data_IF_954048518319
#
_entry.id   IF_954048518319
#
_cell.length_a   1.000
_cell.length_b   1.000
_cell.length_c   1.000
_cell.angle_alpha   90.00
_cell.angle_beta   90.00
_cell.angle_gamma   90.00
#
_symmetry.space_group_name_H-M   'P 1'
#
loop_
_entity.id
_entity.type
_entity.pdbx_description
1 polymer ?
#
# COMPACT_ATOMS: atom_id res chain seq x y z
N UNK A 1 -8.57 -6.04 9.24
CA UNK A 1 -9.35 -4.64 10.28
C UNK A 1 -9.06 -3.86 9.34
N UNK A 2 -9.77 -2.28 8.98
CA UNK A 2 -9.42 -1.14 8.25
C UNK A 2 -9.71 -0.02 8.94
N UNK A 3 -8.75 1.03 8.57
CA UNK A 3 -9.01 1.99 9.35
C UNK A 3 -8.80 3.25 8.02
N UNK A 4 -9.65 4.20 8.09
CA UNK A 4 -9.24 5.58 7.87
C UNK A 4 -8.76 6.12 8.29
N UNK A 5 -8.31 7.47 7.76
CA UNK A 5 -7.71 8.86 7.99
C UNK A 5 -8.01 9.60 7.04
N UNK A 6 -8.47 11.00 7.25
CA UNK A 6 -8.72 11.45 6.60
C UNK A 6 -8.86 12.73 6.96
N UNK A 7 -8.79 14.20 6.09
CA UNK A 7 -8.55 15.86 5.95
C UNK A 7 -8.94 16.32 4.84
N UNK A 8 -10.10 17.38 5.16
CA UNK A 8 -9.93 18.31 4.29
C UNK A 8 -9.25 19.80 4.26
N UNK A 9 -9.30 19.63 3.09
CA UNK A 9 -8.68 21.48 3.27
C UNK A 9 -9.47 22.27 2.29
N UNK A 10 -10.47 23.49 2.40
CA UNK A 10 -11.37 24.17 1.46
C UNK A 10 -12.13 23.20 0.59
N UNK A 11 -11.62 22.89 -0.64
CA UNK A 11 -12.88 21.90 -1.34
C UNK A 11 -11.93 20.83 -1.31
N UNK A 12 -10.43 20.49 -1.54
CA UNK A 12 -9.73 19.31 -1.23
C UNK A 12 -9.79 18.68 -0.21
N UNK A 13 -9.61 17.44 -0.28
CA UNK A 13 -9.90 15.95 0.02
C UNK A 13 -8.95 14.64 0.28
N UNK A 14 -8.16 14.59 1.46
CA UNK A 14 -6.86 13.61 1.36
C UNK A 14 -7.53 12.82 2.49
N UNK A 15 -6.84 11.35 2.03
CA UNK A 15 -7.43 9.78 3.02
C UNK A 15 -6.02 9.11 3.00
N UNK A 16 -6.09 8.70 3.48
CA UNK A 16 -4.98 7.26 3.47
C UNK A 16 -5.79 6.20 4.54
N UNK A 17 -6.05 4.94 3.66
CA UNK A 17 -6.63 3.82 4.21
C UNK A 17 -6.07 2.58 4.56
N UNK A 18 -5.84 2.08 5.72
CA UNK A 18 -5.15 0.63 5.77
C UNK A 18 -5.72 0.07 6.34
N UNK A 19 -5.36 -0.82 5.71
CA UNK A 19 -6.29 -2.79 5.63
C UNK A 19 -5.23 -3.64 6.54
N UNK A 20 -5.12 -4.18 7.27
CA UNK A 20 -4.63 -5.16 7.86
C UNK A 20 -5.28 -6.38 7.16
N UNK A 21 -4.11 -7.37 6.54
CA UNK A 21 -4.17 -8.74 5.95
C UNK A 21 -3.53 -9.91 7.07
N UNK A 22 -2.61 -9.55 7.87
CA UNK A 22 -1.98 -9.98 8.49
C UNK A 22 -2.90 -11.39 9.13
N UNK A 23 -4.11 -11.42 9.26
CA UNK A 23 -5.33 -12.55 9.19
C UNK A 23 -5.18 -13.21 8.46
N UNK A 24 -5.46 -13.20 7.07
CA UNK A 24 -6.03 -13.63 5.99
C UNK A 24 -5.38 -15.18 6.16
N UNK A 25 -4.06 -15.54 6.46
CA UNK A 25 -3.65 -16.48 6.22
C UNK A 25 -4.52 -17.60 7.40
N UNK A 26 -4.55 -16.84 9.12
CA UNK A 26 -5.67 -18.00 9.73
C UNK A 26 -6.94 -18.46 9.19
N UNK A 27 -7.19 -17.14 8.71
CA UNK A 27 -8.59 -16.93 8.27
C UNK A 27 -8.61 -18.86 6.94
N UNK A 28 -8.46 -18.24 5.99
CA UNK A 28 -7.93 -19.08 4.63
C UNK A 28 -7.54 -20.35 5.12
N UNK A 29 -7.12 -20.67 6.26
CA UNK A 29 -6.11 -21.98 6.59
C UNK A 29 -7.41 -22.47 7.82
N UNK A 30 -8.51 -21.94 8.26
CA UNK A 30 -8.98 -22.57 9.25
C UNK A 30 -10.33 -22.82 7.85
N UNK A 31 -10.62 -22.10 7.68
CA UNK A 31 -11.56 -22.49 6.19
C UNK A 31 -11.46 -23.76 5.76
N UNK A 32 -9.93 -23.74 5.30
CA UNK A 32 -9.82 -24.66 4.20
C UNK A 32 -9.96 -26.00 4.87
N UNK A 33 -9.94 -26.59 6.54
CA UNK A 33 -10.13 -27.50 7.51
C UNK A 33 -12.11 -28.33 7.03
N UNK A 34 -12.99 -27.38 6.42
CA UNK A 34 -14.07 -27.84 6.25
C UNK A 34 -13.85 -27.98 4.18
N UNK A 35 -12.30 -28.51 3.89
CA UNK A 35 -12.89 -28.82 2.53
C UNK A 35 -12.78 -30.34 2.37
N UNK A 36 -13.75 -30.57 0.94
CA UNK A 36 -13.49 -32.01 0.43
C UNK A 36 -12.26 -32.04 0.28
N UNK A 37 -11.58 -34.13 0.29
CA UNK A 37 -10.64 -34.27 0.50
C UNK A 37 -10.40 -33.93 -1.24
N UNK A 38 -8.96 -33.64 -1.09
CA UNK A 38 -8.48 -33.38 -2.69
C UNK A 38 -8.67 -31.83 -3.09
N UNK A 39 -9.30 -31.39 -2.91
CA UNK A 39 -9.46 -29.83 -3.52
C UNK A 39 -8.33 -29.25 -3.55
N UNK A 40 -8.19 -28.42 -5.14
CA UNK A 40 -6.60 -27.86 -4.96
C UNK A 40 -6.75 -26.25 -4.61
N UNK A 41 -7.95 -25.76 -4.36
CA UNK A 41 -7.98 -24.92 -3.52
C UNK A 41 -7.13 -24.55 -2.22
N UNK A 42 -7.98 -25.73 -1.38
CA UNK A 42 -8.03 -25.95 -0.06
C UNK A 42 -6.45 -26.16 0.43
N UNK A 43 -5.74 -27.70 -0.83
CA UNK A 43 -4.53 -27.85 -0.29
C UNK A 43 -3.89 -26.29 -0.35
N UNK A 44 -4.20 -26.05 -1.86
CA UNK A 44 -3.09 -24.99 -2.55
C UNK A 44 -2.19 -25.74 -3.60
N UNK A 45 -1.63 -24.70 -4.20
CA UNK A 45 -0.24 -25.21 -5.28
C UNK A 45 0.85 -24.43 -4.84
N UNK A 46 2.31 -24.76 -5.25
CA UNK A 46 3.13 -23.57 -5.39
C UNK A 46 2.60 -22.37 -5.16
N UNK A 47 3.24 -21.36 -4.45
CA UNK A 47 3.40 -20.21 -4.27
C UNK A 47 2.06 -19.78 -3.72
N UNK A 48 0.72 -20.00 -3.38
CA UNK A 48 -0.82 -20.07 -3.51
C UNK A 48 -0.85 -20.26 -1.88
N UNK A 49 0.06 -21.16 -1.36
CA UNK A 49 -0.83 -21.47 0.41
C UNK A 49 -1.60 -21.90 0.35
N UNK A 50 -2.23 -22.47 1.50
CA UNK A 50 -3.50 -23.48 2.35
C UNK A 50 -4.50 -22.43 1.94
N UNK A 51 -5.58 -22.92 1.30
CA UNK A 51 -7.09 -22.09 1.01
C UNK A 51 -6.29 -20.81 0.63
N UNK A 52 -5.47 -20.63 -0.41
CA UNK A 52 -5.25 -19.74 -1.39
C UNK A 52 -5.22 -18.68 -0.64
N UNK A 53 -4.18 -18.43 0.81
CA UNK A 53 -3.99 -17.54 1.61
C UNK A 53 -2.97 -16.10 1.17
N UNK A 54 -2.31 -16.93 0.10
CA UNK A 54 -0.79 -16.36 -1.00
C UNK A 54 -1.62 -15.43 -1.94
N UNK A 55 -2.53 -15.76 -2.54
CA UNK A 55 -3.43 -15.34 -3.71
C UNK A 55 -4.08 -14.37 -3.06
N UNK A 56 -4.93 -14.58 -2.39
CA UNK A 56 -5.99 -13.25 -1.44
C UNK A 56 -4.97 -11.73 -1.34
N UNK A 57 -4.00 -12.22 -0.25
CA UNK A 57 -2.77 -11.28 -0.33
C UNK A 57 -2.19 -10.32 -1.71
N UNK A 58 -2.17 -11.36 -2.59
CA UNK A 58 -1.15 -10.71 -4.03
C UNK A 58 -2.41 -9.57 -4.51
N UNK A 59 -3.71 -10.65 -4.48
CA UNK A 59 -4.62 -9.66 -5.27
C UNK A 59 -5.53 -8.93 -4.51
N UNK A 60 -4.95 -8.03 -3.37
CA UNK A 60 -5.45 -7.42 -2.62
C UNK A 60 -5.52 -6.15 -3.70
N UNK A 61 -4.10 -5.60 -4.11
CA UNK A 61 -3.59 -4.50 -5.01
C UNK A 61 -4.22 -4.71 -5.61
N UNK A 62 -4.33 -5.50 -6.33
CA UNK A 62 -4.72 -5.17 -7.89
C UNK A 62 -6.44 -5.20 -7.63
N UNK A 63 -7.02 -6.04 -6.58
CA UNK A 63 -8.29 -5.62 -6.19
C UNK A 63 -8.74 -4.05 -6.20
N UNK A 64 -8.29 -3.49 -5.24
CA UNK A 64 -8.06 -2.30 -4.67
C UNK A 64 -8.03 -1.19 -6.00
N UNK A 65 -7.38 -1.44 -6.71
CA UNK A 65 -6.60 -0.70 -8.02
C UNK A 65 -8.26 -0.73 -9.13
N UNK A 66 -8.71 -1.71 -9.08
CA UNK A 66 -10.19 -2.10 -9.47
C UNK A 66 -11.54 -1.61 -9.31
N UNK A 67 -11.23 -1.58 -8.08
CA UNK A 67 -12.02 -0.47 -7.28
C UNK A 67 -11.80 0.90 -7.90
N UNK A 68 -11.10 1.65 -8.17
CA UNK A 68 -10.59 2.26 -8.60
C UNK A 68 -11.40 2.72 -10.02
N UNK A 69 -10.94 2.14 -10.30
CA UNK A 69 -11.03 1.85 -12.23
C UNK A 69 -12.60 1.87 -12.56
N UNK A 70 -13.67 1.15 -11.42
CA UNK A 70 -15.06 0.83 -11.24
C UNK A 70 -15.85 2.29 -11.12
N UNK A 71 -15.13 3.62 -10.38
CA UNK A 71 -15.57 4.81 -9.94
C UNK A 71 -16.58 5.77 -11.31
N UNK A 72 -17.23 6.37 -10.93
CA UNK A 72 -17.60 6.91 -12.24
C UNK A 72 -17.07 8.04 -12.48
N UNK A 73 -15.29 7.88 -12.87
CA UNK A 73 -14.81 8.81 -13.26
C UNK A 73 -13.54 8.31 -14.53
N UNK A 74 -13.34 8.85 -14.96
CA UNK A 74 -12.32 8.42 -16.37
C UNK A 74 -11.27 8.34 -15.71
N UNK A 75 -10.57 7.26 -16.07
CA UNK A 75 -9.31 6.81 -15.38
C UNK A 75 -8.08 7.34 -16.85
N UNK A 76 -7.63 8.51 -16.08
CA UNK A 76 -6.75 8.81 -17.26
C UNK A 76 -5.16 8.51 -17.11
N UNK A 77 -4.72 7.86 -16.37
CA UNK A 77 -3.61 6.81 -16.36
C UNK A 77 -3.82 5.67 -15.03
N UNK A 78 -2.89 4.65 -15.70
CA UNK A 78 -2.88 3.71 -14.54
C UNK A 78 -1.31 3.51 -14.71
N UNK A 79 -0.78 2.93 -13.62
CA UNK A 79 0.83 2.77 -14.16
C UNK A 79 1.41 1.83 -12.56
N UNK A 80 2.02 0.54 -12.64
CA UNK A 80 2.89 0.59 -11.90
C UNK A 80 4.01 1.34 -11.47
N UNK A 81 4.09 1.66 -10.08
CA UNK A 81 5.31 2.06 -9.51
C UNK A 81 5.60 2.05 -8.35
N UNK A 82 6.41 2.55 -7.46
CA UNK A 82 6.64 1.88 -6.17
C UNK A 82 7.19 3.36 -5.23
N UNK A 83 7.24 3.46 -3.86
CA UNK A 83 7.17 4.52 -3.25
C UNK A 83 8.28 3.69 -2.11
N UNK A 84 9.53 4.42 -1.70
CA UNK A 84 10.66 3.87 -1.07
C UNK A 84 10.99 2.77 -1.56
N UNK A 85 10.41 2.47 -2.62
CA UNK A 85 11.14 1.21 -3.45
C UNK A 85 9.64 -0.02 -2.94
N UNK A 86 8.81 0.09 -1.73
CA UNK A 86 7.64 -0.88 -1.77
C UNK A 86 6.54 -0.20 -3.26
N UNK A 87 6.64 -1.63 -3.91
CA UNK A 87 6.17 -1.63 -5.12
C UNK A 87 4.68 -0.84 -4.82
N UNK A 88 4.05 -1.12 -5.83
CA UNK A 88 2.64 -0.55 -5.88
C UNK A 88 1.78 0.26 -7.47
N UNK A 89 0.63 0.43 -7.49
CA UNK A 89 -0.05 1.02 -8.16
C UNK A 89 -0.74 2.69 -8.02
N UNK A 90 -0.85 3.42 -8.92
CA UNK A 90 -1.10 4.69 -9.00
C UNK A 90 -2.07 4.97 -9.80
N UNK A 91 -3.19 5.45 -10.11
CA UNK A 91 -3.76 6.20 -10.48
C UNK A 91 -4.31 7.79 -10.80
N UNK A 92 -4.64 7.88 -12.47
CA UNK A 92 -5.23 9.51 -12.01
C UNK A 92 -6.26 9.51 -12.54
N UNK A 93 -7.37 9.64 -12.46
CA UNK A 93 -9.41 10.30 -12.58
C UNK A 93 -9.51 11.19 -12.71
N UNK A 94 -10.04 11.56 -13.54
CA UNK A 94 -11.48 13.13 -13.76
C UNK A 94 -12.61 12.43 -13.50
N UNK A 95 -13.29 12.84 -12.30
CA UNK A 95 -14.07 13.11 -12.17
C UNK A 95 -15.61 13.58 -13.01
N UNK A 96 -16.65 13.68 -12.30
CA UNK A 96 -18.07 13.38 -13.75
C UNK A 96 -18.17 15.42 -13.16
N UNK A 97 -17.62 15.47 -11.72
CA UNK A 97 -17.54 17.37 -11.68
C UNK A 97 -16.37 17.77 -12.21
N UNK A 98 -15.36 17.29 -13.16
CA UNK A 98 -14.56 17.87 -13.29
C UNK A 98 -13.29 17.96 -12.32
N UNK A 99 -13.55 17.53 -10.85
CA UNK A 99 -12.34 17.17 -10.27
C UNK A 99 -11.38 15.96 -10.39
N UNK A 100 -9.93 16.48 -9.88
CA UNK A 100 -9.40 15.15 -10.44
C UNK A 100 -9.06 14.94 -8.77
N UNK A 101 -8.63 13.32 -8.76
CA UNK A 101 -8.37 12.24 -7.97
C UNK A 101 -7.58 11.76 -8.32
N UNK A 102 -5.97 11.85 -7.47
CA UNK A 102 -4.82 10.81 -7.84
C UNK A 102 -5.16 9.93 -6.35
N UNK A 103 -5.32 8.26 -6.70
CA UNK A 103 -4.98 7.57 -5.85
C UNK A 103 -3.37 6.43 -5.81
N UNK A 104 -2.99 6.25 -5.09
CA UNK A 104 -1.81 5.76 -4.68
C UNK A 104 -2.08 4.04 -4.28
N UNK A 105 -1.55 2.80 -4.18
CA UNK A 105 -2.03 1.28 -3.78
C UNK A 105 -0.84 0.50 -3.08
N UNK A 106 -0.24 0.62 -2.01
CA UNK A 106 0.92 0.06 -1.83
C UNK A 106 0.49 -1.06 -0.56
N UNK A 107 1.40 -2.07 -1.11
CA UNK A 107 1.20 -3.25 -0.09
C UNK A 107 2.59 -3.12 0.96
N UNK A 108 2.77 -2.82 2.45
CA UNK A 108 4.19 -3.25 2.65
C UNK A 108 3.83 -4.14 4.36
N UNK A 109 4.59 -5.06 4.32
CA UNK A 109 4.40 -5.99 5.37
C UNK A 109 2.99 -6.66 5.78
N UNK A 110 2.81 -7.01 4.55
CA UNK A 110 0.97 -7.40 4.30
C UNK A 110 -0.14 -6.23 5.22
N UNK A 111 -0.32 -4.99 4.84
CA UNK A 111 -0.53 -3.97 5.26
C UNK A 111 -0.69 -3.31 3.73
N UNK A 112 -2.21 -3.50 3.53
CA UNK A 112 -2.38 -2.59 2.26
C UNK A 112 -2.62 -1.15 2.22
N UNK A 113 -1.79 0.29 1.96
CA UNK A 113 -2.09 1.14 2.02
C UNK A 113 -2.88 1.48 0.81
N UNK A 114 -3.86 2.86 0.91
CA UNK A 114 -4.73 3.17 -0.42
C UNK A 114 -4.81 4.11 0.05
N UNK A 115 -3.80 5.71 -0.47
CA UNK A 115 -3.77 7.19 -0.47
C UNK A 115 -4.42 7.64 -1.55
N UNK A 116 -5.43 8.73 -1.20
CA UNK A 116 -6.51 9.18 -2.04
C UNK A 116 -6.39 10.44 -1.90
N UNK A 117 -6.04 11.57 -2.75
CA UNK A 117 -6.32 13.08 -2.60
C UNK A 117 -6.99 13.24 -3.78
N UNK A 118 -7.71 14.26 -3.56
CA UNK A 118 -9.04 15.11 -4.58
C UNK A 118 -9.08 16.45 -4.11
N UNK A 119 -8.72 16.82 -6.02
CA UNK A 119 -8.67 18.55 -5.72
C UNK A 119 -9.96 18.95 -7.08
N UNK A 120 -10.50 20.20 -6.33
CA UNK A 120 -11.73 20.42 -7.44
C UNK A 120 -10.91 21.05 -8.88
N UNK A 121 -11.99 21.05 -10.00
CA UNK A 121 -11.41 21.71 -10.93
C UNK A 121 -10.64 22.90 -11.34
N UNK A 122 -9.31 22.95 -12.19
CA UNK A 122 -8.81 23.99 -12.01
C UNK A 122 -7.34 24.32 -11.16
N UNK A 123 -7.35 23.38 -10.43
CA UNK A 123 -6.17 22.99 -8.95
C UNK A 123 -4.85 22.56 -9.58
N UNK A 124 -3.99 22.44 -9.17
CA UNK A 124 -2.40 21.66 -9.22
C UNK A 124 -2.59 19.73 -8.85
N UNK A 125 -2.23 19.30 -10.27
CA UNK A 125 -2.44 17.49 -9.95
C UNK A 125 -2.43 16.84 -8.52
N UNK A 126 -3.05 16.52 -7.26
CA UNK A 126 -3.03 15.97 -6.36
C UNK A 126 -2.19 15.01 -5.89
N UNK A 127 -1.08 14.75 -6.80
CA UNK A 127 -0.29 13.58 -6.47
C UNK A 127 0.64 13.68 -5.55
N UNK A 128 0.91 14.61 -5.06
CA UNK A 128 2.31 15.21 -4.45
C UNK A 128 1.89 14.90 -2.93
N UNK A 129 0.40 14.86 -2.76
CA UNK A 129 -0.13 14.11 -1.02
C UNK A 129 0.64 12.62 -0.88
N UNK A 130 0.26 11.65 -2.11
CA UNK A 130 0.87 10.62 -1.52
C UNK A 130 2.45 10.17 -1.83
N UNK A 131 3.13 11.21 -2.81
CA UNK A 131 4.20 11.38 -2.61
C UNK A 131 5.05 11.55 -1.85
N UNK A 132 4.18 12.53 -0.82
CA UNK A 132 4.75 13.74 0.47
C UNK A 132 4.54 12.53 1.61
N UNK A 133 4.25 11.36 1.64
CA UNK A 133 4.30 10.37 2.56
C UNK A 133 5.56 8.94 2.34
N UNK A 134 5.50 8.67 3.57
CA UNK A 134 6.51 7.78 3.77
C UNK A 134 7.00 6.33 4.42
N UNK A 135 7.25 5.44 4.11
CA UNK A 135 6.74 4.44 5.33
C UNK A 135 8.25 4.09 6.28
N UNK A 136 7.73 3.99 7.55
CA UNK A 136 8.74 3.80 8.20
C UNK A 136 9.01 2.37 9.04
N UNK A 137 10.11 2.33 9.41
CA UNK A 137 10.71 0.86 9.87
C UNK A 137 9.99 0.93 12.01
N UNK A 138 10.93 -0.14 12.31
CA UNK A 138 10.27 0.05 13.72
C UNK A 138 10.33 0.63 14.64
N UNK A 139 11.65 1.47 14.60
CA UNK A 139 12.08 2.49 15.38
C UNK A 139 11.45 3.86 15.03
N UNK A 140 10.60 4.02 13.95
CA UNK A 140 9.51 5.03 13.71
C UNK A 140 10.60 6.02 12.69
N UNK A 141 11.82 5.57 12.10
CA UNK A 141 12.72 5.90 11.05
C UNK A 141 12.09 5.54 10.14
N UNK A 142 12.02 6.72 8.76
CA UNK A 142 11.69 6.62 7.51
C UNK A 142 12.85 5.78 6.38
N UNK A 143 11.96 4.23 6.10
CA UNK A 143 12.33 3.39 5.86
C UNK A 143 12.81 3.39 3.93
N UNK A 144 13.45 3.26 3.41
CA UNK A 144 13.68 2.83 2.11
C UNK A 144 14.94 1.73 1.65
N UNK A 145 14.44 0.92 1.14
CA UNK A 145 14.97 -0.58 0.25
C UNK A 145 16.53 -0.17 -0.63
N UNK A 146 17.22 -0.73 -0.70
CA UNK A 146 18.10 -0.78 -1.42
C UNK A 146 17.61 -1.44 -3.18
N UNK A 147 16.20 -2.27 -3.30
CA UNK A 147 16.03 -3.08 -4.17
C UNK A 147 14.42 -2.93 -4.21
N UNK A 148 13.62 -3.06 -5.19
CA UNK A 148 12.09 -3.10 -5.59
C UNK A 148 11.74 -4.16 -3.86
N UNK A 149 11.09 -3.63 -2.99
CA UNK A 149 9.96 -4.37 -1.94
C UNK A 149 8.65 -4.90 -3.28
N UNK A 150 8.45 -6.14 -2.94
CA UNK A 150 7.41 -6.94 -3.49
C UNK A 150 7.03 -7.63 -2.19
N UNK A 151 5.29 -7.20 -1.85
CA UNK A 151 5.04 -8.22 -1.01
C UNK A 151 5.02 -9.45 -0.95
N UNK A 152 5.38 -10.42 0.13
CA UNK A 152 5.65 -12.01 0.16
C UNK A 152 6.34 -13.04 -1.10
N UNK A 153 7.76 -11.70 -1.15
CA UNK A 153 8.88 -12.23 -0.98
C UNK A 153 9.77 -12.00 -0.17
N UNK A 154 10.95 -12.52 0.28
CA UNK A 154 12.13 -11.92 1.28
C UNK A 154 12.21 -10.77 0.86
N UNK A 155 12.28 -9.62 1.36
CA UNK A 155 12.46 -8.55 1.94
C UNK A 155 14.25 -7.93 1.25
N UNK A 156 14.02 -7.16 0.44
CA UNK A 156 15.68 -6.90 0.08
C UNK A 156 16.21 -5.95 1.65
N UNK A 157 17.28 -5.55 1.45
CA UNK A 157 18.32 -4.52 2.32
C UNK A 157 17.55 -3.25 2.53
N UNK A 158 17.61 -3.17 3.73
CA UNK A 158 17.32 -1.25 3.81
C UNK A 158 18.31 -1.01 3.51
N UNK A 159 18.16 0.55 2.94
CA UNK A 159 19.42 1.41 3.07
C UNK A 159 19.51 1.91 4.88
N UNK A 160 21.37 2.34 5.03
CA UNK A 160 21.42 2.60 6.56
C UNK A 160 20.94 3.98 6.03
N UNK A 161 19.43 4.15 7.20
CA UNK A 161 18.69 5.48 7.08
C UNK A 161 19.86 6.60 8.40
N UNK A 162 20.82 6.09 9.17
CA UNK A 162 20.91 6.93 10.19
C UNK A 162 22.36 8.02 9.34
N UNK A 163 23.15 7.33 8.19
CA UNK A 163 24.15 8.18 7.32
C UNK A 163 23.64 9.12 6.49
N UNK A 164 21.87 8.94 6.10
CA UNK A 164 20.91 9.68 5.75
C UNK A 164 19.71 10.60 6.27
N UNK A 165 20.28 11.47 6.64
CA UNK A 165 19.60 12.86 7.53
C UNK A 165 18.96 13.40 6.89
N UNK A 166 18.94 14.21 5.68
CA UNK A 166 18.57 15.45 4.69
C UNK A 166 17.12 14.98 4.54
N UNK A 167 16.92 13.25 4.08
CA UNK A 167 15.27 13.38 2.93
C UNK A 167 15.13 12.35 3.34
N UNK A 168 14.63 12.55 4.44
CA UNK A 168 13.81 11.28 5.56
C UNK A 168 13.05 11.67 6.49
N UNK A 169 11.53 10.80 5.68
CA UNK A 169 10.45 11.30 6.81
C UNK A 169 10.29 10.36 7.93
N UNK A 170 10.39 10.78 9.45
CA UNK A 170 10.44 10.51 10.49
C UNK A 170 9.34 10.49 11.50
N UNK A 171 8.94 9.20 11.85
CA UNK A 171 8.23 9.57 13.13
C UNK A 171 8.60 10.68 14.19
N UNK A 172 7.16 11.26 14.81
CA UNK A 172 7.79 12.32 16.46
C UNK A 172 8.70 11.41 17.35
N UNK A 173 9.89 12.21 17.98
CA UNK A 173 10.76 11.16 18.26
C UNK A 173 11.44 9.73 17.95
N UNK A 174 12.28 9.64 17.13
CA UNK A 174 12.46 8.73 16.16
C UNK A 174 13.74 7.92 17.64
N UNK A 175 13.76 6.84 17.66
CA UNK A 175 15.26 6.19 17.86
C UNK A 175 16.48 6.19 17.58
N UNK A 176 17.53 7.00 16.92
CA UNK A 176 18.37 6.73 16.04
C UNK A 176 19.25 5.60 16.74
N UNK A 177 19.75 4.78 16.26
CA UNK A 177 20.48 3.93 16.34
C UNK A 177 21.97 4.82 16.54
N UNK A 178 22.53 5.15 17.85
CA UNK A 178 23.63 5.66 18.37
C UNK A 178 24.72 4.63 18.11
N UNK A 179 25.59 5.04 17.00
CA UNK A 179 27.14 4.34 16.85
C UNK A 179 27.50 3.58 17.93
N UNK A 180 27.44 1.89 17.61
CA UNK A 180 28.02 1.17 18.63
C UNK A 180 29.40 1.48 18.26
N UNK A 181 30.66 2.32 18.58
CA UNK A 181 31.63 2.52 18.02
C UNK A 181 32.66 0.90 18.29
#
# INVERSE_FOLDING_TARGET
PARVYSVTQGQSRYSVTVVDYNQVQPILTEKAKSCPAGDVVCKGVGGSGEGWWKVDRRAALVYASWKFMQRDAKVTQYQWNFLELVEGHQLSLTNADKSRTFAAVYMHENKLYMMESTVPPGYPEPSWFSQSLGFLDERGIGLRYQEIYVNGFPAPPRVNRDLQRGNRIDAPGPTPGGQKR
#
